data_IF_857068280598
#
_entry.id   IF_857068280598
#
_cell.length_a   1.000
_cell.length_b   1.000
_cell.length_c   1.000
_cell.angle_alpha   90.00
_cell.angle_beta   90.00
_cell.angle_gamma   90.00
#
_symmetry.space_group_name_H-M   'P 1'
#
loop_
_entity.id
_entity.type
_entity.pdbx_description
1 polymer ?
#
# COMPACT_ATOMS: atom_id res chain seq x y z
N UNK A 1 20.60 -9.59 -75.70
CA UNK A 1 18.97 -9.03 -74.98
C UNK A 1 19.12 -9.59 -73.93
N UNK A 2 19.41 -9.01 -73.12
CA UNK A 2 19.45 -9.34 -71.49
C UNK A 2 18.48 -8.79 -70.90
N UNK A 3 17.49 -10.05 -70.67
CA UNK A 3 16.15 -9.85 -69.78
C UNK A 3 16.56 -9.57 -67.79
N UNK A 4 15.90 -8.32 -67.86
CA UNK A 4 16.20 -7.81 -66.06
C UNK A 4 14.77 -8.43 -66.04
N UNK A 5 15.24 -9.47 -64.71
CA UNK A 5 14.37 -10.12 -63.69
C UNK A 5 14.26 -8.69 -62.43
N UNK A 6 13.04 -8.41 -62.46
CA UNK A 6 12.75 -7.19 -61.52
C UNK A 6 12.89 -8.02 -60.20
N UNK A 7 13.18 -8.06 -59.26
CA UNK A 7 12.85 -8.68 -57.69
C UNK A 7 12.21 -7.68 -56.64
N UNK A 8 10.84 -8.04 -56.71
CA UNK A 8 10.16 -7.33 -55.58
C UNK A 8 10.15 -7.65 -53.87
N UNK A 9 11.29 -7.49 -53.68
CA UNK A 9 11.48 -7.04 -51.97
C UNK A 9 10.10 -6.49 -51.28
N UNK A 10 8.65 -7.68 -50.98
CA UNK A 10 7.93 -7.14 -50.03
C UNK A 10 8.32 -6.80 -48.34
N UNK A 11 8.33 -6.18 -48.42
CA UNK A 11 8.93 -5.65 -46.89
C UNK A 11 7.98 -5.67 -45.87
N UNK A 12 7.02 -6.74 -45.42
CA UNK A 12 6.25 -6.95 -44.33
C UNK A 12 6.78 -6.33 -43.04
N UNK A 13 5.80 -5.41 -42.61
CA UNK A 13 6.10 -4.52 -41.73
C UNK A 13 5.95 -5.52 -40.29
N UNK A 14 6.54 -6.62 -39.40
CA UNK A 14 7.00 -7.01 -38.36
C UNK A 14 6.59 -6.07 -37.34
N UNK A 15 5.08 -6.33 -36.98
CA UNK A 15 4.18 -5.76 -36.13
C UNK A 15 4.72 -6.40 -35.19
N UNK A 16 5.91 -5.86 -33.96
CA UNK A 16 5.84 -5.76 -32.84
C UNK A 16 4.85 -5.80 -31.74
N UNK A 17 4.15 -6.39 -31.54
CA UNK A 17 2.67 -6.07 -30.79
C UNK A 17 3.86 -6.61 -29.84
N UNK A 18 4.75 -6.49 -28.97
CA UNK A 18 5.55 -6.53 -27.66
C UNK A 18 3.93 -6.91 -26.55
N UNK A 19 3.54 -7.31 -26.03
CA UNK A 19 2.48 -7.80 -25.38
C UNK A 19 3.04 -6.98 -24.05
N UNK A 20 2.91 -5.27 -23.87
CA UNK A 20 3.55 -4.98 -22.89
C UNK A 20 2.03 -5.27 -22.20
N UNK A 21 1.79 -6.61 -21.60
CA UNK A 21 0.66 -7.07 -20.47
C UNK A 21 0.84 -5.85 -18.96
N UNK A 22 -0.31 -5.08 -19.02
CA UNK A 22 0.08 -4.04 -18.27
C UNK A 22 -0.59 -5.16 -16.71
N UNK A 23 0.31 -4.01 -16.07
CA UNK A 23 1.36 -4.77 -14.75
C UNK A 23 -0.17 -4.53 -13.92
N UNK A 24 -1.04 -5.14 -13.05
CA UNK A 24 -1.79 -5.14 -12.54
C UNK A 24 -1.61 -4.88 -10.96
N UNK A 25 -1.82 -4.15 -10.00
CA UNK A 25 -1.26 -4.65 -8.53
C UNK A 25 -2.23 -5.66 -7.91
N UNK A 26 -2.35 -6.56 -7.35
CA UNK A 26 -2.60 -7.50 -6.62
C UNK A 26 -3.03 -7.00 -5.22
N UNK A 27 -4.42 -6.68 -5.02
CA UNK A 27 -4.77 -5.91 -4.12
C UNK A 27 -4.35 -6.69 -2.80
N UNK A 28 -4.83 -7.80 -2.83
CA UNK A 28 -4.57 -8.86 -1.82
C UNK A 28 -3.26 -8.97 -1.00
N UNK A 29 -2.38 -9.49 -1.86
CA UNK A 29 -1.02 -9.35 -1.74
C UNK A 29 -0.03 -7.45 -0.92
N UNK A 30 -0.81 -6.73 -1.59
CA UNK A 30 -0.70 -4.97 -0.82
C UNK A 30 -1.41 -5.11 0.66
N UNK A 31 -2.77 -5.63 0.61
CA UNK A 31 -3.02 -5.83 1.79
C UNK A 31 -2.26 -6.12 2.85
N UNK A 32 -1.69 -7.57 2.87
CA UNK A 32 -0.66 -8.29 3.53
C UNK A 32 0.42 -7.91 3.44
N UNK A 33 0.84 -6.62 2.84
CA UNK A 33 2.60 -6.55 3.06
C UNK A 33 1.88 -5.14 3.60
N UNK A 34 1.34 -4.33 3.83
CA UNK A 34 0.68 -3.32 4.56
C UNK A 34 0.56 -3.39 5.93
N UNK A 35 -0.58 -4.79 6.26
CA UNK A 35 -1.47 -4.73 7.53
C UNK A 35 -0.01 -5.63 8.57
N UNK A 36 0.28 -5.42 9.72
CA UNK A 36 0.44 -6.31 10.42
C UNK A 36 -0.16 -6.43 11.60
N UNK A 37 -0.41 -7.64 12.22
CA UNK A 37 -1.04 -7.94 13.57
C UNK A 37 0.14 -8.15 14.79
N UNK A 38 -0.03 -7.68 15.63
CA UNK A 38 0.71 -8.07 17.11
C UNK A 38 1.21 -9.24 17.01
N UNK A 39 2.07 -9.95 17.63
CA UNK A 39 2.52 -10.73 17.90
C UNK A 39 1.81 -11.73 19.23
N UNK A 40 1.38 -11.01 20.46
CA UNK A 40 1.22 -10.77 21.09
C UNK A 40 -0.14 -11.34 21.46
N UNK A 41 -0.28 -12.62 22.31
CA UNK A 41 -1.91 -13.40 22.12
C UNK A 41 -2.72 -13.05 22.50
N UNK A 42 -2.38 -11.65 23.85
CA UNK A 42 -3.40 -11.41 24.68
C UNK A 42 -4.19 -10.18 24.20
N UNK A 43 -3.07 -9.41 22.41
CA UNK A 43 -3.77 -8.48 22.14
C UNK A 43 -4.59 -8.68 20.87
N UNK A 44 -5.70 -8.02 20.99
CA UNK A 44 -6.13 -7.75 19.29
C UNK A 44 -5.51 -6.43 18.84
N UNK A 45 -4.70 -6.22 18.49
CA UNK A 45 -4.09 -5.26 18.04
C UNK A 45 -3.35 -5.13 16.61
N UNK A 46 -4.20 -4.09 15.88
CA UNK A 46 -3.40 -4.36 14.11
C UNK A 46 -3.28 -2.99 13.94
N UNK A 47 -2.36 -2.80 13.15
CA UNK A 47 -2.19 -1.47 12.70
C UNK A 47 -1.61 -1.78 10.82
N UNK A 48 -2.82 -1.31 9.73
CA UNK A 48 -2.40 -1.03 8.54
C UNK A 48 -2.16 0.09 7.75
N UNK A 49 -1.12 0.42 7.43
CA UNK A 49 -0.72 1.23 6.95
C UNK A 49 -1.40 1.19 5.50
N UNK A 50 -2.18 2.07 5.24
CA UNK A 50 -2.86 2.31 3.50
C UNK A 50 -2.21 3.32 2.79
N UNK A 51 -1.25 3.02 1.70
CA UNK A 51 -0.37 4.15 0.87
C UNK A 51 -1.33 4.37 0.27
N UNK A 52 -1.63 5.42 -0.77
CA UNK A 52 -1.93 6.00 -1.77
C UNK A 52 -2.31 4.93 -3.18
N UNK A 53 -1.06 4.27 -2.77
CA UNK A 53 -1.18 3.21 -4.27
C UNK A 53 -2.18 2.00 -3.88
N UNK A 54 -2.19 2.07 -2.69
CA UNK A 54 -3.31 0.66 -2.47
C UNK A 54 -5.06 1.39 -3.02
N UNK A 55 -5.49 2.93 -3.09
CA UNK A 55 -6.75 3.54 -3.60
C UNK A 55 -6.20 3.68 -4.91
N UNK A 56 -5.20 4.15 -5.30
CA UNK A 56 -5.54 3.72 -6.86
C UNK A 56 -5.71 2.31 -7.40
N UNK A 57 -5.01 1.53 -6.72
CA UNK A 57 -5.07 0.28 -6.92
C UNK A 57 -6.82 -0.64 -6.87
N UNK A 58 -7.25 0.09 -5.97
CA UNK A 58 -8.92 -0.32 -5.65
C UNK A 58 -9.53 -0.01 -6.49
N UNK A 59 -9.53 1.80 -7.45
CA UNK A 59 -10.21 2.36 -7.92
C UNK A 59 -9.72 2.22 -9.44
N UNK A 60 -8.87 1.66 -9.88
CA UNK A 60 -8.29 1.28 -11.24
C UNK A 60 -8.67 -0.21 -11.11
N UNK A 61 -9.49 -0.66 -10.81
CA UNK A 61 -10.02 -1.95 -10.93
C UNK A 61 -11.64 -2.19 -10.52
N UNK A 62 -12.58 -0.94 -10.46
CA UNK A 62 -14.06 -0.84 -10.19
C UNK A 62 -14.25 -0.01 -10.96
N UNK A 63 -14.71 -1.08 -11.97
CA UNK A 63 -14.86 0.13 -13.27
C UNK A 63 -16.76 0.82 -12.58
N UNK A 64 -17.37 1.04 -11.12
CA UNK A 64 -18.53 1.45 -11.17
C UNK A 64 -18.03 3.36 -10.72
N UNK A 65 -16.53 3.30 -10.47
CA UNK A 65 -16.22 4.57 -9.89
C UNK A 65 -15.19 5.24 -11.23
N UNK A 66 -16.11 6.43 -11.61
CA UNK A 66 -14.99 7.52 -13.04
C UNK A 66 -13.92 8.15 -12.34
N UNK A 67 -13.01 7.89 -13.46
CA UNK A 67 -11.78 8.24 -13.34
C UNK A 67 -11.18 9.86 -12.66
N UNK A 68 -12.08 10.40 -13.06
CA UNK A 68 -12.15 12.13 -12.78
C UNK A 68 -12.53 12.20 -11.10
N UNK A 69 -13.25 11.09 -10.55
CA UNK A 69 -13.73 11.15 -9.10
C UNK A 69 -12.55 10.03 -8.10
N UNK A 70 -11.94 9.20 -9.20
CA UNK A 70 -10.93 8.42 -8.38
C UNK A 70 -9.62 9.49 -8.52
N UNK A 71 -9.56 10.11 -9.33
CA UNK A 71 -8.26 11.26 -9.18
C UNK A 71 -8.39 12.29 -7.86
N UNK A 72 -9.81 13.06 -7.73
CA UNK A 72 -10.27 13.97 -6.79
C UNK A 72 -9.97 13.04 -5.69
N UNK A 73 -10.22 11.94 -5.43
CA UNK A 73 -9.97 11.08 -3.80
C UNK A 73 -8.58 10.88 -3.67
N UNK A 74 -7.87 10.39 -4.73
CA UNK A 74 -6.44 10.25 -4.52
C UNK A 74 -5.58 11.61 -4.36
N UNK A 75 -6.12 12.75 -4.82
CA UNK A 75 -5.07 14.24 -4.40
C UNK A 75 -5.80 14.12 -3.05
N UNK A 76 -6.36 13.89 -2.67
CA UNK A 76 -6.95 13.57 -0.87
C UNK A 76 -5.72 13.15 0.15
N UNK A 77 -6.06 11.89 -0.24
CA UNK A 77 -4.64 10.46 0.12
C UNK A 77 -3.55 11.20 0.09
N UNK A 78 -2.84 11.66 -1.27
CA UNK A 78 -1.68 12.42 -1.60
C UNK A 78 -1.06 13.28 -0.14
N UNK A 79 -1.82 13.80 0.27
CA UNK A 79 -1.31 15.17 1.41
C UNK A 79 -1.12 14.37 2.62
N UNK A 80 -1.12 12.63 2.55
CA UNK A 80 -1.39 12.03 4.35
C UNK A 80 -0.79 10.81 4.25
N UNK A 81 -0.22 10.78 5.18
CA UNK A 81 -0.23 9.34 5.50
C UNK A 81 -1.06 8.53 6.46
N UNK A 82 -1.79 7.64 5.60
CA UNK A 82 -2.89 7.37 6.55
C UNK A 82 -2.58 5.81 7.46
N UNK A 83 -2.97 5.69 7.94
CA UNK A 83 -2.48 4.27 9.21
C UNK A 83 -4.21 3.83 9.90
N UNK A 84 -4.89 2.94 9.45
CA UNK A 84 -6.20 2.21 10.04
C UNK A 84 -5.43 1.68 11.44
N UNK A 85 -5.93 1.75 12.18
CA UNK A 85 -5.44 1.02 13.82
C UNK A 85 -7.25 0.58 14.56
N UNK A 86 -6.57 -1.14 15.11
CA UNK A 86 -7.75 -1.47 15.91
C UNK A 86 -6.72 -2.02 17.47
N UNK A 87 -7.23 -1.64 18.51
CA UNK A 87 -6.31 -2.10 19.29
C UNK A 87 -7.54 -2.48 20.96
N UNK A 88 -6.89 -3.48 21.28
CA UNK A 88 -7.99 -4.31 22.32
C UNK A 88 -7.12 -5.31 23.46
N UNK A 89 -7.78 -5.51 24.05
CA UNK A 89 -6.89 -6.65 25.37
C UNK A 89 -7.66 -7.91 24.98
N UNK A 90 -7.44 -8.95 24.85
CA UNK A 90 -8.46 -10.65 24.46
C UNK A 90 -8.72 -11.32 26.20
N UNK A 91 -9.73 -11.24 26.70
CA UNK A 91 -9.83 -11.59 27.89
C UNK A 91 -9.73 -13.23 27.84
N UNK A 92 -9.91 -13.86 29.35
CA UNK A 92 -9.89 -15.36 28.93
C UNK A 92 -11.39 -15.91 28.51
N UNK A 93 -12.65 -15.52 28.39
CA UNK A 93 -13.43 -16.17 27.43
C UNK A 93 -13.40 -15.67 25.75
N UNK A 94 -12.12 -15.10 25.68
CA UNK A 94 -12.16 -14.90 23.72
C UNK A 94 -12.90 -13.58 23.73
N UNK A 95 -13.14 -12.98 24.39
CA UNK A 95 -14.01 -11.28 24.16
C UNK A 95 -12.99 -10.08 24.05
N UNK A 96 -13.18 -9.56 22.71
CA UNK A 96 -11.93 -8.38 23.10
C UNK A 96 -12.32 -6.87 23.58
N UNK A 97 -11.58 -6.35 24.46
CA UNK A 97 -12.37 -5.37 25.20
C UNK A 97 -11.41 -4.15 24.68
N UNK A 98 -11.96 -3.37 23.52
CA UNK A 98 -11.10 -2.48 22.83
C UNK A 98 -11.12 -1.08 23.83
N UNK A 99 -10.05 -0.65 23.23
CA UNK A 99 -9.37 0.77 23.26
C UNK A 99 -9.78 2.05 23.27
N UNK A 100 -10.13 2.86 23.67
CA UNK A 100 -11.05 3.99 22.66
C UNK A 100 -9.81 4.84 21.57
N UNK A 101 -10.47 5.54 20.77
CA UNK A 101 -10.24 5.95 19.53
C UNK A 101 -9.10 7.11 20.06
N UNK A 102 -9.12 7.95 21.14
CA UNK A 102 -8.50 8.63 21.77
C UNK A 102 -7.67 8.36 22.81
N UNK A 103 -6.94 7.28 23.51
CA UNK A 103 -6.58 6.25 23.88
C UNK A 103 -5.23 6.12 23.23
N UNK A 104 -6.04 5.92 21.64
CA UNK A 104 -4.82 4.78 20.91
C UNK A 104 -4.26 6.04 19.59
N UNK A 105 -5.23 7.79 19.69
CA UNK A 105 -4.81 9.26 19.62
C UNK A 105 -3.25 9.38 19.84
N UNK A 106 -3.36 9.32 21.65
CA UNK A 106 -2.34 9.58 22.67
C UNK A 106 -0.86 8.66 22.50
N UNK A 107 -1.07 7.86 22.02
CA UNK A 107 0.08 6.97 21.92
C UNK A 107 0.43 6.30 20.42
N UNK A 108 -0.13 6.85 19.39
CA UNK A 108 -0.06 6.00 18.00
C UNK A 108 1.32 7.28 17.39
N UNK A 109 1.96 6.63 16.82
CA UNK A 109 3.38 7.61 16.13
C UNK A 109 3.67 6.80 14.68
N UNK A 110 4.02 7.43 13.85
CA UNK A 110 4.72 6.88 12.74
C UNK A 110 5.99 7.45 13.10
N UNK A 111 7.05 6.85 12.85
CA UNK A 111 8.58 7.21 12.77
C UNK A 111 9.06 6.89 11.66
N UNK A 112 9.74 7.70 10.89
CA UNK A 112 10.61 7.47 9.48
C UNK A 112 11.42 7.09 9.91
N UNK A 113 12.61 7.21 8.91
CA UNK A 113 13.70 6.84 8.47
C UNK A 113 14.65 7.54 9.40
N UNK A 114 14.85 8.53 9.30
CA UNK A 114 15.56 9.35 10.39
C UNK A 114 15.19 8.81 11.76
N UNK A 115 14.20 8.04 11.82
CA UNK A 115 14.23 8.37 13.38
C UNK A 115 13.05 9.73 14.42
N UNK A 116 12.81 10.24 13.06
CA UNK A 116 11.59 11.40 13.90
C UNK A 116 10.36 10.84 13.39
N UNK A 117 9.81 11.09 14.75
CA UNK A 117 8.29 10.46 15.18
C UNK A 117 7.42 11.80 14.97
N UNK A 118 5.87 11.29 14.52
CA UNK A 118 5.05 12.30 13.72
C UNK A 118 4.00 11.61 14.39
N UNK A 119 2.75 12.73 15.45
CA UNK A 119 1.78 12.13 16.30
C UNK A 119 0.86 12.34 14.98
N UNK A 120 -0.40 11.46 15.80
CA UNK A 120 -1.60 11.86 14.30
C UNK A 120 -2.04 13.50 14.10
N UNK A 121 -2.75 14.21 13.55
CA UNK A 121 -3.35 15.39 12.98
C UNK A 121 -4.57 15.50 14.08
N UNK A 122 -5.36 16.33 14.99
CA UNK A 122 -5.89 16.50 15.33
C UNK A 122 -7.24 16.94 14.28
N UNK A 123 -8.04 17.23 14.46
CA UNK A 123 -9.48 17.26 13.43
C UNK A 123 -9.63 18.24 12.56
N UNK A 124 -8.90 19.43 13.24
CA UNK A 124 -9.24 20.80 13.12
C UNK A 124 -7.72 21.20 11.92
N UNK A 125 -6.56 20.04 11.95
CA UNK A 125 -5.53 20.16 10.77
C UNK A 125 -6.22 19.32 9.74
N UNK A 126 -7.32 18.81 9.51
CA UNK A 126 -7.48 17.75 8.46
C UNK A 126 -8.59 18.71 7.48
N UNK A 127 -8.12 18.83 6.41
CA UNK A 127 -9.51 19.33 5.44
C UNK A 127 -10.27 18.57 4.97
N UNK A 128 -11.90 19.26 5.19
CA UNK A 128 -13.11 19.09 5.43
C UNK A 128 -13.34 18.02 4.00
N UNK A 129 -12.73 17.85 3.19
CA UNK A 129 -12.67 17.04 1.71
C UNK A 129 -12.44 15.61 2.12
N UNK A 130 -10.83 15.80 3.18
CA UNK A 130 -10.47 14.05 3.32
C UNK A 130 -11.53 13.78 4.72
N UNK A 131 -12.07 14.51 5.63
CA UNK A 131 -12.86 14.03 6.69
C UNK A 131 -14.49 13.21 6.23
N UNK A 132 -14.87 14.13 5.06
CA UNK A 132 -15.69 13.37 4.40
C UNK A 132 -15.87 12.31 3.94
N UNK A 133 -14.13 12.12 3.12
CA UNK A 133 -13.95 10.79 2.12
C UNK A 133 -13.86 9.61 3.77
N UNK A 134 -13.06 10.18 4.68
CA UNK A 134 -12.64 9.10 5.81
C UNK A 134 -14.37 8.35 6.47
N UNK A 135 -15.04 9.71 6.40
CA UNK A 135 -16.41 9.14 7.11
C UNK A 135 -17.10 7.92 5.72
N UNK A 136 -17.16 8.28 5.26
CA UNK A 136 -18.15 7.38 3.70
C UNK A 136 -17.47 5.96 3.86
N UNK A 137 -15.79 6.09 4.09
CA UNK A 137 -14.77 4.92 3.85
C UNK A 137 -15.05 3.86 5.59
N UNK A 138 -15.41 4.59 6.67
CA UNK A 138 -15.65 4.24 7.73
C UNK A 138 -16.78 2.31 7.57
N UNK A 139 -17.71 3.28 7.33
CA UNK A 139 -19.08 1.95 7.18
C UNK A 139 -18.67 1.01 6.23
N UNK A 140 -17.78 0.94 4.91
CA UNK A 140 -17.21 -0.06 4.06
C UNK A 140 -16.06 -1.33 4.91
N UNK A 141 -15.24 -0.33 6.14
CA UNK A 141 -14.50 -1.37 6.34
C UNK A 141 -15.53 -2.15 7.49
N UNK A 142 -16.22 -1.34 8.48
CA UNK A 142 -17.26 -2.15 9.36
C UNK A 142 -18.24 -3.07 8.68
N UNK A 143 -18.35 -3.51 7.20
CA UNK A 143 -19.31 -4.45 6.82
C UNK A 143 -18.42 -5.45 5.79
N UNK A 144 -17.28 -4.99 5.76
CA UNK A 144 -15.99 -5.87 5.40
C UNK A 144 -15.74 -6.92 6.57
N UNK A 145 -15.15 -6.23 7.69
CA UNK A 145 -14.30 -6.67 9.25
C UNK A 145 -15.41 -7.28 9.84
N UNK A 146 -16.61 -6.36 10.15
CA UNK A 146 -17.71 -6.85 11.41
C UNK A 146 -17.14 -5.89 12.39
N UNK A 147 -17.46 -6.76 13.39
CA UNK A 147 -16.84 -6.28 14.87
C UNK A 147 -15.67 -5.26 14.85
N UNK A 148 -14.42 -6.04 13.87
CA UNK A 148 -13.38 -5.50 14.04
C UNK A 148 -13.03 -4.30 12.76
N UNK A 149 -13.82 -3.77 12.10
CA UNK A 149 -14.08 -2.96 11.25
C UNK A 149 -14.90 -1.52 12.10
N UNK A 150 -15.74 -2.25 12.81
CA UNK A 150 -16.56 -1.00 13.26
C UNK A 150 -15.64 -0.70 14.88
N UNK A 151 -14.70 -1.12 15.14
CA UNK A 151 -13.85 -0.66 15.95
C UNK A 151 -12.22 -0.30 15.50
N UNK A 152 -11.80 -0.11 14.15
CA UNK A 152 -10.64 0.50 13.22
C UNK A 152 -11.39 1.78 13.10
N UNK A 153 -10.00 2.17 13.51
CA UNK A 153 -9.89 3.90 13.56
C UNK A 153 -8.69 4.27 12.64
N UNK A 154 -9.17 5.40 12.21
CA UNK A 154 -8.23 5.91 10.97
C UNK A 154 -7.63 7.57 11.48
N UNK A 155 -6.07 7.42 11.58
CA UNK A 155 -5.30 8.49 11.51
C UNK A 155 -4.53 9.38 10.61
N UNK A 156 -4.42 10.62 10.42
CA UNK A 156 -3.99 10.80 9.60
C UNK A 156 -2.75 11.78 10.07
N UNK A 157 -1.34 11.38 8.88
CA UNK A 157 -0.42 11.84 9.47
C UNK A 157 0.36 12.89 8.49
N UNK A 158 0.92 14.06 8.60
CA UNK A 158 1.78 15.03 7.73
C UNK A 158 2.86 15.09 8.09
N UNK A 159 3.83 15.67 7.74
CA UNK A 159 5.43 16.43 7.97
C UNK A 159 4.98 17.54 8.37
N UNK A 160 5.04 18.53 9.05
CA UNK A 160 4.92 19.67 10.04
C UNK A 160 6.05 20.78 9.19
N UNK A 161 7.03 20.77 8.70
CA UNK A 161 8.43 20.83 8.11
C UNK A 161 7.91 20.85 6.14
N UNK A 162 7.36 19.92 5.93
CA UNK A 162 7.04 19.69 4.62
C UNK A 162 5.74 19.28 4.24
N UNK A 163 4.59 19.90 3.99
CA UNK A 163 3.33 19.35 4.67
C UNK A 163 2.46 18.90 3.07
N UNK A 164 3.84 19.23 1.87
CA UNK A 164 3.38 18.97 0.54
C UNK A 164 3.83 17.37 0.38
N UNK A 165 5.32 16.89 1.12
CA UNK A 165 5.60 15.51 1.00
C UNK A 165 4.90 14.75 2.46
N UNK A 166 4.32 13.20 1.42
CA UNK A 166 4.38 12.14 2.59
C UNK A 166 6.04 11.61 3.41
N UNK A 167 5.20 11.30 4.64
CA UNK A 167 6.47 10.35 5.54
C UNK A 167 6.85 9.61 5.27
N UNK A 168 6.18 8.81 4.54
CA UNK A 168 6.45 7.43 3.77
C UNK A 168 6.66 7.44 1.92
N UNK A 169 7.23 6.79 1.74
CA UNK A 169 6.67 6.26 0.31
C UNK A 169 7.10 5.16 0.55
N UNK A 170 5.83 4.23 -0.41
CA UNK A 170 5.92 3.17 -0.89
C UNK A 170 6.56 2.58 -1.60
N UNK A 171 7.61 3.30 -2.26
CA UNK A 171 8.08 2.60 -3.32
C UNK A 171 9.50 2.91 -3.64
N UNK A 172 10.29 4.00 -2.35
CA UNK A 172 11.71 4.31 -2.25
C UNK A 172 11.82 2.37 -1.65
N UNK A 173 13.74 2.93 -1.13
CA UNK A 173 14.51 2.18 -1.07
C UNK A 173 14.40 2.63 0.80
N UNK A 174 14.12 2.58 1.34
CA UNK A 174 13.87 2.74 2.93
C UNK A 174 12.64 2.12 3.64
N UNK A 175 12.80 2.09 5.91
CA UNK A 175 12.12 1.35 6.23
C UNK A 175 11.60 2.65 7.06
N UNK A 176 10.44 2.42 7.36
CA UNK A 176 9.69 3.26 8.65
C UNK A 176 8.76 2.43 9.46
N UNK A 177 8.13 2.64 10.63
CA UNK A 177 7.47 2.10 11.28
C UNK A 177 6.48 2.66 11.99
N UNK A 178 5.29 2.28 12.76
CA UNK A 178 3.67 2.89 13.19
C UNK A 178 4.86 2.14 14.55
N UNK A 179 4.38 3.17 15.32
CA UNK A 179 4.27 2.80 17.39
C UNK A 179 3.11 2.84 17.62
N UNK A 180 2.14 1.62 18.36
CA UNK A 180 1.29 1.93 19.34
C UNK A 180 1.34 1.65 20.52
N UNK A 181 0.97 1.98 21.58
CA UNK A 181 2.31 2.30 22.57
C UNK A 181 3.30 1.76 22.87
N UNK A 182 3.62 0.69 23.18
CA UNK A 182 4.64 -0.28 23.73
C UNK A 182 5.29 -0.87 22.64
N UNK A 183 4.41 -1.65 21.73
CA UNK A 183 4.28 -2.15 20.27
C UNK A 183 5.31 -1.48 19.15
N UNK A 184 6.24 -1.72 18.36
CA UNK A 184 6.29 -1.02 16.66
C UNK A 184 6.24 -2.27 15.85
N UNK A 185 5.62 -1.90 14.19
CA UNK A 185 5.68 -1.98 13.58
C UNK A 185 6.21 -1.85 12.62
N UNK A 186 6.97 -2.53 11.80
CA UNK A 186 8.15 -2.34 11.08
C UNK A 186 8.08 -2.72 9.08
N UNK A 187 8.02 -1.60 8.51
CA UNK A 187 7.97 -2.24 7.20
C UNK A 187 8.91 -2.08 6.79
N UNK A 188 9.73 -2.78 5.45
CA UNK A 188 11.04 -2.43 4.90
C UNK A 188 9.98 -2.23 3.05
N UNK A 189 10.71 -1.24 2.60
CA UNK A 189 10.55 -0.52 1.57
C UNK A 189 11.39 -1.07 0.45
N UNK A 190 11.41 -0.59 -1.18
CA UNK A 190 9.66 -0.58 -1.48
C UNK A 190 8.87 -2.15 -1.55
N UNK A 191 7.55 -1.93 -1.14
CA UNK A 191 6.21 -2.51 -1.43
C UNK A 191 6.79 -3.72 -2.39
N UNK A 192 6.59 -4.75 -2.52
CA UNK A 192 7.10 -5.63 -3.47
C UNK A 192 5.91 -5.96 -4.16
N UNK A 193 4.64 -5.66 -3.66
CA UNK A 193 3.31 -5.89 -4.86
C UNK A 193 3.06 -4.72 -5.27
N UNK A 194 4.22 -3.41 -5.35
CA UNK A 194 3.78 -2.49 -6.35
C UNK A 194 4.82 -2.44 -7.23
N UNK A 195 5.79 -3.45 -7.30
CA UNK A 195 6.19 -3.42 -8.08
C UNK A 195 6.23 -4.41 -9.25
N UNK A 196 6.84 -4.25 -11.04
CA UNK A 196 6.70 -5.37 -11.82
C UNK A 196 7.26 -6.72 -11.25
N UNK A 197 6.73 -8.14 -11.09
CA UNK A 197 7.84 -9.30 -10.99
C UNK A 197 9.38 -9.15 -11.58
N UNK A 198 9.83 -10.05 -10.84
CA UNK A 198 11.16 -10.14 -11.45
C UNK A 198 10.80 -11.65 -12.27
N UNK A 199 11.39 -12.29 -12.77
CA UNK A 199 12.02 -13.54 -13.30
C UNK A 199 13.40 -14.16 -12.98
N UNK A 200 13.36 -15.51 -12.30
CA UNK A 200 14.15 -16.09 -12.11
C UNK A 200 15.64 -16.81 -13.70
N UNK A 201 16.36 -16.56 -13.61
CA UNK A 201 17.01 -16.89 -15.28
C UNK A 201 17.31 -18.17 -15.40
N UNK A 202 17.13 -18.69 -14.12
CA UNK A 202 17.14 -20.30 -14.17
C UNK A 202 15.94 -21.08 -14.56
N UNK A 203 14.66 -20.89 -13.88
CA UNK A 203 13.78 -21.40 -14.07
C UNK A 203 12.45 -20.65 -14.59
N UNK A 204 12.93 -19.44 -14.93
CA UNK A 204 11.83 -18.73 -15.08
C UNK A 204 10.39 -17.99 -14.49
N UNK A 205 10.69 -18.55 -12.97
CA UNK A 205 9.63 -18.44 -12.15
C UNK A 205 9.69 -16.94 -11.58
N UNK A 206 8.45 -16.29 -11.63
CA UNK A 206 7.73 -14.74 -11.55
C UNK A 206 7.83 -15.05 -9.67
N UNK A 207 9.36 -14.09 -9.51
CA UNK A 207 9.26 -13.56 -7.78
C UNK A 207 8.96 -11.97 -7.69
N UNK A 208 9.57 -11.70 -6.53
CA UNK A 208 8.95 -10.30 -5.80
C UNK A 208 9.91 -9.07 -6.56
N UNK A 209 9.15 -8.23 -6.96
CA UNK A 209 9.60 -7.21 -7.60
C UNK A 209 10.82 -6.46 -6.63
N UNK A 210 10.39 -6.44 -5.94
CA UNK A 210 11.68 -5.68 -4.76
C UNK A 210 13.15 -6.50 -4.72
N UNK A 211 13.40 -7.69 -5.10
CA UNK A 211 14.18 -8.77 -5.12
C UNK A 211 15.34 -8.79 -5.75
N UNK A 212 16.50 -8.51 -5.67
CA UNK A 212 17.44 -8.04 -6.35
C UNK A 212 18.38 -10.27 -6.79
N UNK A 213 17.97 -10.39 -6.26
CA UNK A 213 18.27 -12.07 -6.57
C UNK A 213 17.29 -13.30 -5.94
N UNK A 214 17.50 -14.28 -6.80
CA UNK A 214 16.22 -15.78 -6.91
C UNK A 214 16.81 -16.09 -5.32
N UNK A 215 16.47 -16.53 -4.33
CA UNK A 215 16.05 -16.97 -3.04
C UNK A 215 16.54 -18.48 -3.31
N UNK A 216 16.23 -19.20 -4.25
CA UNK A 216 16.37 -20.56 -4.49
C UNK A 216 17.55 -20.61 -5.14
N UNK A 217 17.60 -19.75 -6.11
CA UNK A 217 19.11 -20.60 -7.21
C UNK A 217 20.28 -19.32 -7.08
N UNK A 218 20.31 -18.47 -6.21
CA UNK A 218 21.20 -17.21 -5.65
C UNK A 218 21.87 -16.65 -7.20
N UNK A 219 20.60 -16.65 -8.17
CA UNK A 219 21.32 -15.09 -9.37
C UNK A 219 20.63 -14.13 -9.68
N UNK A 220 21.35 -13.39 -9.96
CA UNK A 220 20.44 -12.06 -9.94
C UNK A 220 19.33 -11.89 -10.98
N UNK A 221 18.32 -11.57 -10.92
CA UNK A 221 16.77 -11.74 -11.45
C UNK A 221 16.80 -10.81 -12.50
N UNK A 222 16.08 -10.91 -13.48
CA UNK A 222 15.87 -10.23 -14.51
C UNK A 222 14.80 -9.41 -14.75
N UNK A 223 14.45 -8.37 -15.56
CA UNK A 223 13.25 -7.86 -15.43
C UNK A 223 12.11 -8.76 -16.39
N UNK A 224 11.11 -8.80 -15.95
CA UNK A 224 9.78 -9.13 -16.37
C UNK A 224 9.53 -8.84 -17.89
#
# INVERSE_FOLDING_TARGET
>A
MIKKVAIYIVFLPFIWKGFAQDFKVNINKLTEETQQLSESPDKMRMVWWIPTDFWEAVFSQDASIPTSDADKMLAQFEKYTMVATIDGDIDTDGNIQYVSEDDIFNTLKVVDNTQQEFSPLTEDQIDLDTKRLITIMKPVLGNMLGKLGENMHFFLFQRTDDPLHKIVNPKNKESFAVKLNDERFEWQLPLGSLLRPQKCPVDQQLLDGSWTYCPYHGKPLTKY
#
